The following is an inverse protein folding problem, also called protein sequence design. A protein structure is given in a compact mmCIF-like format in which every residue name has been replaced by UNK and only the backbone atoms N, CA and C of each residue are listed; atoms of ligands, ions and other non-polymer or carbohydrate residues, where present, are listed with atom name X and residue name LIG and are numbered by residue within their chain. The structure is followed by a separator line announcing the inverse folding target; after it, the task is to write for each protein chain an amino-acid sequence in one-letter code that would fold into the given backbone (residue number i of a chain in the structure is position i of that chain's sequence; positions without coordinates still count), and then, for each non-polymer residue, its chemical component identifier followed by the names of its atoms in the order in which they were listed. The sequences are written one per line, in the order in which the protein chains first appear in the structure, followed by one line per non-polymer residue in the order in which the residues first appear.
data_IF_188175638953
#
_entry.id   IF_188175638953
#
_cell.length_a   1.000
_cell.length_b   1.000
_cell.length_c   1.000
_cell.angle_alpha   90.00
_cell.angle_beta   90.00
_cell.angle_gamma   90.00
#
_symmetry.space_group_name_H-M   'P 1'
#
loop_
_entity.id
_entity.type
_entity.pdbx_description
1 polymer ?
#
# COMPACT_ATOMS: atom_id res chain seq x y z
N UNK A 1 17.80 -3.47 -19.57
CA UNK A 1 17.88 -3.60 -17.65
C UNK A 1 16.23 -3.39 -17.10
N UNK A 2 15.37 -2.82 -17.62
CA UNK A 2 13.45 -2.89 -17.17
C UNK A 2 12.97 -3.69 -17.27
N UNK A 3 13.60 -4.53 -18.46
CA UNK A 3 12.63 -6.39 -18.61
C UNK A 3 13.59 -7.04 -18.00
N UNK A 4 14.32 -6.99 -17.15
CA UNK A 4 14.95 -7.89 -16.66
C UNK A 4 14.08 -7.95 -15.32
N UNK A 5 14.32 -6.45 -14.64
CA UNK A 5 13.19 -6.64 -12.94
C UNK A 5 11.77 -6.82 -13.28
N UNK A 6 11.09 -6.92 -14.69
CA UNK A 6 9.57 -6.98 -14.12
C UNK A 6 9.46 -7.92 -14.70
N UNK A 7 10.17 -9.02 -15.25
CA UNK A 7 10.11 -10.97 -15.18
C UNK A 7 10.34 -11.55 -14.11
N UNK A 8 11.57 -10.97 -12.94
CA UNK A 8 11.84 -11.59 -11.81
C UNK A 8 10.98 -11.07 -10.88
N UNK A 9 9.96 -10.03 -10.70
CA UNK A 9 8.56 -9.88 -9.91
C UNK A 9 7.53 -10.42 -9.60
N UNK A 10 7.20 -10.70 -11.02
CA UNK A 10 5.96 -11.32 -11.68
C UNK A 10 5.89 -12.80 -11.22
N UNK A 11 7.37 -13.57 -11.35
CA UNK A 11 7.37 -14.89 -11.58
C UNK A 11 7.74 -15.04 -9.49
N UNK A 12 8.15 -14.14 -8.95
CA UNK A 12 8.33 -14.22 -7.80
C UNK A 12 6.99 -13.99 -6.41
N UNK A 13 6.17 -12.94 -6.83
CA UNK A 13 5.36 -12.56 -6.17
C UNK A 13 3.99 -13.91 -6.31
N UNK A 14 3.64 -13.93 -7.28
CA UNK A 14 2.75 -14.72 -7.51
C UNK A 14 2.85 -16.62 -7.17
N UNK A 15 4.25 -16.84 -7.19
CA UNK A 15 4.77 -18.07 -6.23
C UNK A 15 4.59 -17.97 -4.98
N UNK A 16 5.23 -16.70 -4.36
CA UNK A 16 5.16 -16.63 -2.63
C UNK A 16 3.49 -17.03 -2.17
N UNK A 17 2.47 -15.79 -3.54
CA UNK A 17 0.98 -16.13 -2.71
C UNK A 17 0.36 -16.98 -2.92
N UNK A 18 0.82 -18.30 -3.99
CA UNK A 18 -0.07 -18.57 -3.99
C UNK A 18 0.79 -20.29 -2.65
N UNK A 19 1.60 -20.14 -2.68
CA UNK A 19 2.32 -20.87 -1.72
C UNK A 19 1.69 -20.67 -0.32
N UNK A 20 1.70 -19.59 0.06
CA UNK A 20 0.90 -19.25 1.45
C UNK A 20 -0.54 -19.55 1.43
N UNK A 21 -1.11 -19.23 0.20
CA UNK A 21 -2.66 -19.74 0.14
C UNK A 21 -2.86 -21.06 0.36
N UNK A 22 -1.87 -22.04 -0.20
CA UNK A 22 -1.90 -23.82 0.12
C UNK A 22 -1.50 -23.58 1.26
N UNK A 23 -0.87 -23.14 2.24
CA UNK A 23 -0.53 -23.25 3.44
C UNK A 23 -1.58 -22.65 4.52
N UNK A 24 -2.33 -21.85 4.21
CA UNK A 24 -3.51 -21.43 5.22
C UNK A 24 -4.48 -22.24 4.71
N UNK A 25 -5.06 -23.02 3.59
CA UNK A 25 -6.11 -23.97 3.23
C UNK A 25 -5.27 -24.95 3.97
N UNK A 26 -3.89 -25.58 4.52
CA UNK A 26 -3.69 -26.87 5.08
C UNK A 26 -4.14 -26.39 6.50
N UNK A 27 -3.66 -25.15 6.83
CA UNK A 27 -4.20 -24.92 8.48
C UNK A 27 -5.37 -24.77 8.72
N UNK A 28 -6.48 -24.69 7.84
CA UNK A 28 -7.96 -24.77 7.54
C UNK A 28 -8.65 -26.48 8.17
N UNK A 29 -7.25 -26.97 7.10
CA UNK A 29 -7.70 -28.58 7.15
C UNK A 29 -7.31 -29.20 8.16
N UNK A 30 -5.93 -28.70 9.29
CA UNK A 30 -5.74 -29.18 10.47
C UNK A 30 -6.71 -29.16 11.35
N UNK A 31 -7.44 -28.06 11.12
CA UNK A 31 -8.55 -27.55 11.65
C UNK A 31 -9.61 -28.33 12.61
N UNK A 32 -10.32 -29.31 11.09
CA UNK A 32 -11.16 -30.62 10.65
C UNK A 32 -10.76 -31.67 11.62
N UNK A 33 -9.30 -32.09 12.18
CA UNK A 33 -8.82 -33.41 13.34
C UNK A 33 -9.00 -32.70 14.60
N UNK A 34 -8.79 -31.96 14.78
CA UNK A 34 -8.97 -30.94 16.65
C UNK A 34 -10.30 -31.08 17.00
N UNK A 35 -10.54 -32.60 17.36
CA UNK A 35 -12.13 -33.14 17.81
C UNK A 35 -11.79 -33.59 19.20
N UNK A 36 -10.59 -33.61 19.58
CA UNK A 36 -10.23 -34.60 20.76
C UNK A 36 -9.37 -34.12 22.04
N UNK A 37 -9.41 -33.07 22.95
CA UNK A 37 -8.91 -33.28 24.13
C UNK A 37 -8.39 -31.39 24.75
N UNK A 38 -9.15 -30.79 25.61
CA UNK A 38 -8.56 -29.62 26.09
C UNK A 38 -7.67 -29.22 25.98
N UNK A 39 -6.79 -30.09 26.44
CA UNK A 39 -5.19 -30.29 26.03
C UNK A 39 -4.14 -29.35 24.73
N UNK A 40 -5.16 -29.68 23.98
CA UNK A 40 -5.21 -29.46 22.02
C UNK A 40 -5.06 -27.90 21.81
N UNK A 41 -6.10 -27.67 22.26
CA UNK A 41 -6.76 -25.99 22.04
C UNK A 41 -5.52 -25.02 22.77
N UNK A 42 -4.65 -25.17 23.94
CA UNK A 42 -3.89 -24.52 24.74
C UNK A 42 -3.01 -24.45 24.11
N UNK A 43 -2.22 -25.60 23.39
CA UNK A 43 -1.31 -26.17 22.09
C UNK A 43 -1.09 -25.12 21.03
N UNK A 44 -2.32 -25.39 20.19
CA UNK A 44 -2.37 -24.34 19.41
C UNK A 44 -2.79 -23.07 19.64
N UNK A 45 -3.17 -22.61 20.84
CA UNK A 45 -3.23 -21.10 20.97
C UNK A 45 -1.40 -20.21 20.98
N UNK A 46 -0.71 -20.91 21.93
CA UNK A 46 0.63 -20.58 21.83
C UNK A 46 1.23 -21.10 20.70
N UNK A 47 1.10 -21.89 19.53
CA UNK A 47 1.44 -22.14 18.46
C UNK A 47 0.86 -20.56 17.83
N UNK A 48 0.08 -20.37 17.65
CA UNK A 48 -0.95 -18.94 16.90
C UNK A 48 0.14 -17.91 16.93
N UNK A 49 0.42 -17.51 18.73
CA UNK A 49 0.76 -16.68 19.29
C UNK A 49 2.57 -16.11 18.83
N UNK A 50 3.09 -17.58 18.98
CA UNK A 50 4.56 -17.64 17.78
C UNK A 50 4.63 -17.61 16.89
N UNK A 51 3.74 -17.79 16.09
CA UNK A 51 3.88 -18.11 14.82
C UNK A 51 3.22 -16.39 14.22
N UNK A 52 2.03 -15.54 14.91
CA UNK A 52 2.55 -13.70 14.85
C UNK A 52 3.13 -12.99 15.11
N UNK A 53 3.65 -13.51 15.95
CA UNK A 53 5.23 -12.82 16.17
C UNK A 53 6.25 -12.95 15.37
N UNK A 54 6.35 -13.94 14.67
CA UNK A 54 6.99 -14.37 13.93
C UNK A 54 6.53 -13.71 12.20
N UNK A 55 5.56 -13.26 12.02
CA UNK A 55 4.92 -13.25 10.45
C UNK A 55 5.34 -11.13 11.25
N UNK A 56 5.43 -10.76 12.39
CA UNK A 56 5.44 -9.65 12.65
C UNK A 56 7.54 -9.43 12.67
N UNK A 57 7.88 -9.80 13.13
CA UNK A 57 9.14 -10.18 13.03
C UNK A 57 9.63 -9.88 11.15
N UNK A 58 8.98 -10.67 10.62
CA UNK A 58 9.38 -10.58 9.19
C UNK A 58 8.84 -9.78 8.46
N UNK A 59 7.77 -8.88 8.93
CA UNK A 59 7.54 -7.28 7.95
C UNK A 59 8.53 -6.82 8.64
N UNK A 60 9.00 -6.49 9.88
CA UNK A 60 9.90 -5.51 10.23
C UNK A 60 11.44 -5.65 9.39
N UNK A 61 11.67 -6.95 9.23
CA UNK A 61 12.51 -7.03 7.94
C UNK A 61 12.78 -7.14 6.72
N UNK A 62 11.21 -7.29 6.13
CA UNK A 62 10.92 -6.62 5.10
C UNK A 62 11.02 -4.68 5.04
N UNK A 63 10.47 -4.47 6.20
CA UNK A 63 10.85 -3.27 5.76
C UNK A 63 12.13 -2.65 5.92
N UNK A 64 13.00 -3.46 6.68
CA UNK A 64 14.43 -2.51 6.83
C UNK A 64 14.97 -2.64 5.56
N UNK A 65 14.71 -4.32 4.37
CA UNK A 65 15.50 -4.40 3.34
C UNK A 65 14.92 -3.66 2.27
N UNK A 66 13.06 -2.99 2.25
CA UNK A 66 12.32 -2.97 0.49
C UNK A 66 12.09 -1.38 0.95
N UNK A 67 11.98 -1.43 2.38
CA UNK A 67 11.48 0.26 2.77
C UNK A 67 11.80 1.55 2.00
N UNK A 68 13.51 1.31 2.06
CA UNK A 68 14.08 2.49 0.90
C UNK A 68 13.55 2.78 -0.38
N UNK A 69 13.54 0.88 -0.80
CA UNK A 69 13.49 0.96 -2.13
C UNK A 69 11.96 1.86 -2.81
N UNK A 70 11.12 1.08 -1.47
CA UNK A 70 9.34 1.73 -1.96
C UNK A 70 9.91 3.04 -2.00
N UNK A 71 10.50 3.84 -1.23
CA UNK A 71 10.19 4.89 -1.22
C UNK A 71 11.27 5.69 -2.55
N UNK A 72 12.31 5.41 -2.76
CA UNK A 72 12.69 5.67 -4.07
C UNK A 72 11.45 5.55 -5.25
N UNK A 73 11.19 4.19 -5.16
CA UNK A 73 10.05 3.82 -6.69
C UNK A 73 8.79 4.80 -6.68
N UNK A 74 8.59 4.92 -5.11
CA UNK A 74 7.02 5.83 -5.11
C UNK A 74 7.53 6.99 -5.49
N UNK A 75 8.74 7.61 -4.99
CA UNK A 75 8.79 9.15 -5.14
C UNK A 75 9.54 9.27 -6.73
N UNK A 76 10.72 7.91 -7.37
CA UNK A 76 10.17 8.60 -8.56
C UNK A 76 9.19 8.10 -9.55
N UNK A 77 8.12 7.41 -8.94
CA UNK A 77 6.69 7.51 -9.81
C UNK A 77 5.95 9.21 -9.97
N UNK A 78 5.79 9.48 -8.78
CA UNK A 78 4.95 10.60 -8.77
C UNK A 78 5.80 11.98 -9.28
N UNK A 79 7.65 12.15 -9.28
CA UNK A 79 8.22 13.09 -10.32
C UNK A 79 7.95 12.67 -11.57
N UNK A 80 7.70 11.82 -12.19
CA UNK A 80 7.59 11.03 -13.44
C UNK A 80 5.69 11.85 -13.83
N UNK A 81 4.93 11.30 -13.16
CA UNK A 81 3.64 11.50 -13.60
C UNK A 81 3.52 13.47 -13.02
N UNK A 82 4.38 13.84 -12.45
CA UNK A 82 4.40 15.20 -12.17
C UNK A 82 4.75 15.96 -13.47
N UNK A 83 6.13 15.64 -14.15
CA UNK A 83 6.56 15.68 -15.37
C UNK A 83 5.67 15.83 -16.26
N UNK A 84 5.27 14.49 -16.34
CA UNK A 84 4.73 14.46 -17.84
C UNK A 84 2.97 15.17 -17.92
N UNK A 85 2.32 15.37 -16.73
CA UNK A 85 0.92 15.79 -16.74
C UNK A 85 0.95 17.33 -16.98
N UNK A 86 2.16 17.50 -16.43
CA UNK A 86 2.58 19.21 -16.17
C UNK A 86 3.19 19.44 -17.65
N UNK A 87 3.49 18.98 -18.45
CA UNK A 87 4.01 18.86 -19.84
C UNK A 87 3.05 18.45 -20.65
N UNK A 88 1.92 17.79 -20.69
CA UNK A 88 0.63 17.70 -21.29
C UNK A 88 -0.12 18.78 -20.75
N UNK A 89 -0.40 19.31 -19.62
CA UNK A 89 -1.23 20.36 -19.51
C UNK A 89 -0.39 21.73 -20.93
N UNK A 90 0.54 21.98 -20.46
CA UNK A 90 1.01 23.23 -21.27
C UNK A 90 0.91 22.75 -22.52
N UNK A 91 1.08 21.48 -23.13
CA UNK A 91 0.97 21.14 -24.57
C UNK A 91 -0.28 21.75 -24.42
N UNK A 92 -1.08 21.19 -24.01
CA UNK A 92 -2.78 21.54 -23.95
C UNK A 92 -3.37 22.37 -24.24
N UNK A 93 -2.56 23.31 -23.61
CA UNK A 93 -3.09 25.25 -23.91
C UNK A 93 -2.54 26.06 -25.01
N UNK A 94 -1.69 25.17 -25.85
CA UNK A 94 -0.53 25.85 -26.88
C UNK A 94 0.11 26.70 -26.56
N UNK A 95 0.53 26.80 -25.04
CA UNK A 95 1.26 28.06 -24.40
C UNK A 95 3.19 27.97 -24.79
N UNK A 96 3.55 26.48 -24.85
CA UNK A 96 5.13 26.61 -24.92
C UNK A 96 5.61 26.74 -26.47
N UNK A 97 6.28 27.59 -27.33
CA UNK A 97 7.78 27.39 -28.14
C UNK A 97 8.24 26.19 -27.97
N UNK A 98 9.31 26.15 -26.57
CA UNK A 98 9.84 25.00 -27.01
C UNK A 98 8.92 23.32 -26.90
N UNK A 99 7.65 23.07 -26.78
CA UNK A 99 6.96 22.06 -26.74
C UNK A 99 6.54 21.67 -28.40
N UNK A 100 6.16 23.18 -29.48
CA UNK A 100 6.40 22.79 -30.76
C UNK A 100 6.98 21.52 -31.38
N UNK A 101 8.03 20.82 -31.28
CA UNK A 101 9.31 19.71 -31.67
C UNK A 101 8.46 18.63 -31.27
N UNK A 102 7.78 18.29 -30.01
CA UNK A 102 7.49 17.37 -29.04
C UNK A 102 5.82 16.99 -30.13
N UNK A 103 5.91 15.73 -30.80
CA UNK A 103 5.39 15.32 -31.43
C UNK A 103 3.91 14.34 -30.56
N UNK A 104 2.81 14.42 -30.53
CA UNK A 104 1.74 14.32 -29.45
C UNK A 104 1.63 12.76 -29.60
N UNK A 105 2.60 11.88 -30.29
CA UNK A 105 2.39 10.09 -29.88
C UNK A 105 3.31 10.03 -28.85
N UNK A 106 4.68 11.16 -28.71
CA UNK A 106 5.44 10.98 -28.25
C UNK A 106 5.16 11.14 -26.49
N UNK A 107 4.09 12.03 -26.77
CA UNK A 107 3.30 12.75 -25.02
C UNK A 107 2.22 11.54 -24.52
N UNK A 108 1.82 11.31 -25.42
CA UNK A 108 0.94 9.85 -25.27
C UNK A 108 1.38 9.08 -24.71
N UNK A 109 2.46 8.52 -25.57
CA UNK A 109 3.22 7.19 -24.91
C UNK A 109 3.80 7.92 -23.49
N UNK A 110 3.90 8.63 -22.98
CA UNK A 110 4.70 8.80 -22.28
C UNK A 110 3.88 8.80 -20.76
N UNK A 111 2.80 9.68 -21.37
CA UNK A 111 1.14 9.62 -20.36
C UNK A 111 0.91 8.28 -19.97
N UNK A 112 0.90 7.41 -21.08
CA UNK A 112 0.87 6.06 -20.81
C UNK A 112 1.75 5.30 -19.62
N UNK A 113 3.12 5.47 -20.16
CA UNK A 113 4.02 5.25 -19.49
C UNK A 113 3.92 5.22 -17.31
N UNK A 114 2.90 7.15 -17.64
CA UNK A 114 3.06 7.17 -16.35
C UNK A 114 1.88 6.87 -15.72
N UNK A 115 1.12 6.57 -16.16
CA UNK A 115 0.05 5.91 -15.52
C UNK A 115 0.05 4.34 -15.44
N UNK A 116 0.85 3.71 -15.95
CA UNK A 116 1.41 2.37 -15.50
C UNK A 116 2.15 2.21 -14.22
N UNK A 117 3.21 3.22 -14.61
CA UNK A 117 3.79 3.44 -13.29
C UNK A 117 2.89 3.88 -12.10
N UNK A 118 1.48 4.27 -12.23
CA UNK A 118 0.68 4.20 -10.84
C UNK A 118 0.13 2.62 -10.14
N UNK A 119 -0.23 1.67 -11.32
CA UNK A 119 -0.65 0.70 -11.18
C UNK A 119 0.34 -0.14 -10.01
N UNK A 120 1.55 0.35 -10.33
CA UNK A 120 2.72 -0.65 -9.23
C UNK A 120 2.03 -0.15 -7.44
N UNK A 121 2.32 1.00 -7.60
CA UNK A 121 2.02 1.60 -5.94
C UNK A 121 0.43 1.56 -5.40
N UNK A 122 -0.51 1.27 -6.12
CA UNK A 122 -1.91 0.79 -6.39
C UNK A 122 -1.87 -0.85 -5.63
N UNK A 123 -1.39 -1.76 -6.50
CA UNK A 123 -1.28 -2.94 -6.17
C UNK A 123 -0.76 -3.51 -4.73
N UNK A 124 0.41 -2.51 -4.71
CA UNK A 124 1.25 -2.95 -3.24
C UNK A 124 0.06 -1.86 -2.05
N UNK A 125 -0.36 -1.50 -2.14
CA UNK A 125 -1.51 -0.62 -1.19
C UNK A 125 -2.82 -1.47 -1.03
N UNK A 126 -3.38 -1.89 -2.15
CA UNK A 126 -3.99 -3.22 -1.75
C UNK A 126 -3.44 -3.89 -0.97
N UNK A 127 -2.72 -5.08 -1.14
CA UNK A 127 -2.06 -5.57 -0.50
C UNK A 127 -1.70 -5.80 0.73
N UNK A 128 -0.77 -4.70 1.44
CA UNK A 128 -0.89 -4.11 2.71
C UNK A 128 -2.19 -3.72 3.29
N UNK A 129 -2.94 -3.01 2.49
CA UNK A 129 -4.23 -2.89 3.40
C UNK A 129 -4.94 -3.83 3.75
N UNK A 130 -5.17 -4.92 2.88
CA UNK A 130 -5.39 -6.16 2.95
C UNK A 130 -5.35 -6.88 4.46
N UNK A 131 -4.15 -6.90 4.39
CA UNK A 131 -2.94 -7.70 5.74
C UNK A 131 -3.60 -6.83 7.07
N UNK A 132 -3.64 -5.51 6.74
CA UNK A 132 -4.04 -4.61 8.42
C UNK A 132 -5.43 -4.45 8.30
N UNK A 133 -6.17 -4.84 7.17
CA UNK A 133 -7.82 -5.15 7.46
C UNK A 133 -8.24 -6.24 8.14
N UNK A 134 -7.38 -7.78 7.54
CA UNK A 134 -7.68 -9.14 8.02
C UNK A 134 -7.08 -9.11 9.68
N UNK A 135 -5.86 -8.51 10.39
CA UNK A 135 -5.36 -8.08 11.89
C UNK A 135 -6.83 -7.64 12.00
N UNK A 136 -6.90 -6.36 12.08
CA UNK A 136 -8.85 -6.20 12.59
C UNK A 136 -9.47 -6.85 12.98
N UNK A 137 -9.89 -7.88 12.01
CA UNK A 137 -10.72 -8.87 12.55
C UNK A 137 -10.27 -9.78 12.93
N UNK A 138 -8.77 -10.32 12.98
CA UNK A 138 -8.45 -11.33 14.32
C UNK A 138 -8.74 -10.75 15.47
N UNK A 139 -8.15 -9.55 15.32
CA UNK A 139 -8.53 -9.17 17.03
C UNK A 139 -10.13 -9.00 17.31
N UNK A 140 -10.96 -8.88 16.73
CA UNK A 140 -12.48 -8.36 17.00
C UNK A 140 -12.85 -10.06 17.06
N UNK A 141 -12.43 -10.83 16.23
CA UNK A 141 -12.55 -12.29 16.53
C UNK A 141 -12.13 -13.09 17.90
N UNK A 142 -10.85 -12.31 18.49
CA UNK A 142 -9.74 -12.58 19.50
C UNK A 142 -10.51 -12.56 20.71
N UNK A 143 -11.40 -10.92 20.51
CA UNK A 143 -12.04 -10.35 21.57
C UNK A 143 -13.36 -11.55 21.72
N UNK A 144 -13.89 -11.84 20.67
CA UNK A 144 -15.51 -12.30 20.72
C UNK A 144 -15.33 -13.40 21.62
N UNK A 145 -14.57 -14.55 21.18
CA UNK A 145 -13.97 -15.73 21.71
C UNK A 145 -13.28 -15.36 23.36
N UNK A 146 -12.93 -14.36 23.92
CA UNK A 146 -12.46 -13.83 24.82
C UNK A 146 -13.71 -13.43 25.87
N UNK A 147 -14.29 -13.08 25.30
CA UNK A 147 -16.07 -12.55 25.84
C UNK A 147 -17.16 -13.54 26.17
N UNK A 148 -17.05 -14.31 24.85
CA UNK A 148 -17.85 -16.13 24.96
C UNK A 148 -17.19 -17.32 26.48
N UNK A 149 -15.78 -17.04 26.45
CA UNK A 149 -15.19 -18.04 26.77
C UNK A 149 -15.27 -17.38 28.84
N UNK A 150 -16.00 -15.95 29.09
CA UNK A 150 -15.51 -15.27 30.32
C UNK A 150 -17.21 -15.33 31.05
N UNK A 151 -17.93 -16.33 30.02
CA UNK A 151 -19.42 -16.71 30.45
C UNK A 151 -20.01 -18.01 30.89
N UNK A 152 -18.72 -18.89 30.42
CA UNK A 152 -18.29 -20.39 30.74
C UNK A 152 -17.73 -19.95 32.42
N UNK A 153 -18.03 -21.35 33.26
CA UNK A 153 -17.53 -21.59 34.50
C UNK A 153 -15.86 -21.60 34.92
N UNK A 154 -15.43 -21.17 35.63
CA UNK A 154 -14.71 -21.20 35.99
C UNK A 154 -13.51 -22.28 35.96
N UNK A 155 -13.51 -23.24 34.86
CA UNK A 155 -12.50 -23.99 34.93
C UNK A 155 -10.90 -23.50 35.09
N UNK A 156 -9.94 -23.82 35.33
CA UNK A 156 -8.40 -24.18 35.53
C UNK A 156 -8.23 -23.14 33.65
N UNK A 157 -8.29 -24.40 32.97
CA UNK A 157 -8.11 -24.37 31.85
C UNK A 157 -9.14 -23.51 31.11
N UNK A 158 -10.03 -23.14 30.90
CA UNK A 158 -10.63 -21.64 30.86
C UNK A 158 -10.08 -20.68 31.18
N UNK A 159 -9.33 -20.30 32.36
CA UNK A 159 -8.44 -19.06 32.85
C UNK A 159 -7.11 -19.19 32.02
N UNK A 160 -6.45 -20.12 31.71
CA UNK A 160 -5.30 -20.61 30.87
C UNK A 160 -5.50 -19.68 29.48
N UNK A 161 -6.36 -20.10 29.17
CA UNK A 161 -7.28 -20.08 27.40
C UNK A 161 -7.60 -18.05 27.39
N UNK A 162 -8.33 -18.14 28.02
CA UNK A 162 -8.53 -16.87 28.47
C UNK A 162 -7.11 -15.98 28.32
N UNK A 163 -5.78 -16.13 29.14
CA UNK A 163 -5.00 -15.43 29.39
C UNK A 163 -3.97 -15.51 28.20
N UNK A 164 -4.03 -16.46 27.47
CA UNK A 164 -3.68 -16.84 26.15
C UNK A 164 -4.14 -15.90 24.66
N UNK A 165 -5.72 -15.58 25.18
CA UNK A 165 -6.11 -15.26 23.75
C UNK A 165 -6.16 -13.92 24.23
N UNK A 166 -6.07 -13.15 25.99
CA UNK A 166 -5.70 -11.45 26.04
C UNK A 166 -4.13 -11.32 25.51
N UNK A 167 -3.16 -12.12 25.79
CA UNK A 167 -1.95 -12.01 24.87
C UNK A 167 -1.98 -11.90 23.53
N UNK A 168 -2.51 -12.71 22.96
CA UNK A 168 -2.72 -12.57 21.27
C UNK A 168 -3.30 -11.26 20.95
N UNK A 169 -4.24 -10.88 21.42
CA UNK A 169 -5.05 -9.69 21.19
C UNK A 169 -3.94 -8.46 21.96
N UNK A 170 -3.34 -8.55 22.91
CA UNK A 170 -2.70 -7.42 23.12
C UNK A 170 -1.19 -7.59 21.90
N UNK A 171 -0.72 -8.55 21.69
CA UNK A 171 0.38 -8.45 20.83
C UNK A 171 0.24 -8.31 19.41
N UNK A 172 -1.04 -8.41 19.05
CA UNK A 172 -1.86 -7.99 17.71
C UNK A 172 -2.21 -6.44 17.64
N UNK A 173 -2.51 -5.52 18.93
CA UNK A 173 -2.35 -4.32 19.16
C UNK A 173 -1.51 -3.53 18.84
N UNK A 174 -0.13 -4.42 19.41
CA UNK A 174 0.89 -3.42 20.13
C UNK A 174 1.97 -3.66 19.14
N UNK A 175 2.28 -5.07 18.69
CA UNK A 175 3.16 -5.25 17.41
C UNK A 175 3.24 -4.84 16.27
N UNK A 176 2.03 -3.93 16.01
CA UNK A 176 1.42 -3.74 14.95
C UNK A 176 2.65 -3.48 13.94
N UNK A 177 3.53 -4.50 12.85
CA UNK A 177 4.43 -4.36 11.79
C UNK A 177 3.27 -4.12 10.52
N UNK A 178 3.14 -1.99 10.29
CA UNK A 178 2.93 -1.77 8.87
C UNK A 178 3.74 -2.01 8.23
N UNK A 179 3.77 -2.31 6.83
CA UNK A 179 4.48 -2.25 5.41
C UNK A 179 4.67 -0.77 5.91
N UNK A 180 5.93 -0.59 5.95
CA UNK A 180 6.27 1.05 5.62
C UNK A 180 7.65 1.19 4.79
N UNK A 181 7.24 2.66 4.22
CA UNK A 181 8.48 2.92 2.64
C UNK A 181 9.51 4.02 4.13
N UNK A 182 10.97 2.77 4.68
CA UNK A 182 11.51 3.25 5.21
C UNK A 182 11.42 4.20 6.54
N UNK A 183 10.38 3.99 7.00
CA UNK A 183 10.21 4.97 8.54
C UNK A 183 9.22 5.97 7.87
N UNK A 184 9.33 6.49 6.65
CA UNK A 184 9.10 7.95 6.26
C UNK A 184 7.19 7.45 6.02
N UNK A 185 6.45 6.82 5.50
CA UNK A 185 5.10 6.87 5.35
C UNK A 185 4.73 5.29 5.65
N UNK A 186 3.26 4.87 6.17
CA UNK A 186 2.98 3.38 5.86
C UNK A 186 2.48 3.52 4.66
N UNK A 187 2.37 2.24 3.75
CA UNK A 187 1.72 2.07 2.62
C UNK A 187 0.75 1.27 2.90
N UNK A 188 -0.33 2.16 2.78
CA UNK A 188 -1.84 2.04 3.01
C UNK A 188 -2.67 3.00 2.06
N UNK A 189 -4.07 3.03 1.66
CA UNK A 189 -4.51 4.27 1.42
C UNK A 189 -4.35 5.32 1.27
N UNK A 190 -3.80 5.57 2.45
CA UNK A 190 -3.61 7.62 2.78
C UNK A 190 -3.05 7.86 2.11
N UNK A 191 -1.69 6.93 2.01
CA UNK A 191 -0.18 6.95 0.87
C UNK A 191 -0.83 7.66 -0.61
N UNK A 192 -2.10 6.85 -1.10
CA UNK A 192 -2.56 7.03 -2.06
C UNK A 192 -2.96 8.67 -2.36
N UNK A 193 -4.25 8.30 -1.63
CA UNK A 193 -4.52 9.92 -0.98
C UNK A 193 -4.01 11.21 -0.94
N UNK A 194 -2.89 11.14 -0.61
CA UNK A 194 -1.87 12.12 -0.13
C UNK A 194 -0.98 12.49 -2.04
N UNK A 195 -0.76 11.34 -2.19
CA UNK A 195 0.10 10.99 -3.54
C UNK A 195 -1.11 11.77 -4.82
N UNK A 196 -2.02 11.32 -4.79
CA UNK A 196 -3.01 12.10 -5.85
C UNK A 196 -3.74 13.24 -5.67
N UNK A 197 -3.38 13.63 -4.27
CA UNK A 197 -3.55 14.95 -3.55
C UNK A 197 -2.57 16.09 -3.55
N UNK A 198 -1.53 15.37 -4.04
CA UNK A 198 -0.26 16.27 -4.09
C UNK A 198 0.05 16.24 -5.98
N UNK A 199 -0.34 15.45 -6.17
CA UNK A 199 -0.30 15.48 -7.69
C UNK A 199 -1.36 16.51 -8.55
N UNK A 200 -2.59 16.50 -8.11
CA UNK A 200 -3.86 17.31 -8.35
C UNK A 200 -3.56 19.13 -8.12
N UNK A 201 -2.93 18.80 -7.18
CA UNK A 201 -2.45 20.33 -6.54
C UNK A 201 -1.36 20.97 -7.13
N UNK A 202 -0.29 20.52 -7.42
CA UNK A 202 0.67 21.03 -8.41
C UNK A 202 -0.07 20.89 -9.86
N UNK A 203 -0.81 19.83 -10.33
CA UNK A 203 -1.00 20.28 -11.37
C UNK A 203 -2.04 21.79 -11.99
N UNK A 204 -2.64 21.72 -10.29
CA UNK A 204 -3.65 23.27 -10.41
C UNK A 204 -2.70 24.59 -10.54
N UNK A 205 -1.64 24.61 -9.12
CA UNK A 205 -0.53 25.49 -9.30
C UNK A 205 0.08 25.74 -11.05
N UNK A 206 0.29 24.96 -11.25
CA UNK A 206 0.99 24.94 -12.82
C UNK A 206 -0.04 25.40 -14.03
N UNK A 207 -1.06 25.36 -13.99
CA UNK A 207 -2.01 25.63 -14.75
C UNK A 207 -2.40 27.01 -14.85
N UNK A 208 -2.60 27.68 -12.75
CA UNK A 208 -2.85 28.87 -12.95
C UNK A 208 -1.17 29.87 -13.25
N UNK A 209 -0.31 29.07 -13.25
CA UNK A 209 0.88 29.76 -13.75
C UNK A 209 1.07 30.11 -15.01
N UNK A 210 0.65 29.25 -15.67
CA UNK A 210 0.64 28.93 -17.00
C UNK A 210 -0.34 30.21 -17.79
N UNK A 211 -1.68 30.40 -17.24
CA UNK A 211 -2.83 31.03 -17.06
C UNK A 211 -2.32 32.62 -17.34
N UNK A 212 -1.67 33.01 -15.71
CA UNK A 212 -0.85 33.92 -15.85
C UNK A 212 -0.10 35.01 -16.95
N UNK A 213 0.94 33.96 -17.26
CA UNK A 213 2.00 34.28 -17.73
C UNK A 213 1.22 34.99 -19.20
N UNK A 214 0.20 34.30 -20.11
CA UNK A 214 0.11 35.17 -21.07
C UNK A 214 -0.78 35.77 -20.92
N UNK A 215 -1.34 36.65 -20.17
CA UNK A 215 -1.98 37.97 -20.46
C UNK A 215 -1.32 38.96 -20.33
N UNK A 216 0.06 38.79 -19.43
CA UNK A 216 1.19 39.85 -19.78
C UNK A 216 1.52 39.70 -20.86
N UNK A 217 1.28 38.67 -21.78
CA UNK A 217 2.25 39.05 -23.59
C UNK A 217 1.17 39.68 -24.48
N UNK A 218 0.00 40.09 -24.60
CA UNK A 218 -0.93 41.39 -25.01
C UNK A 218 -0.40 42.48 -24.76
N UNK A 219 0.61 42.83 -25.79
CA UNK A 219 0.63 44.30 -25.93
C UNK A 219 -0.89 44.76 -26.34
N UNK A 220 -1.34 46.03 -25.39
CA UNK A 220 -1.87 46.86 -26.20
C UNK A 220 -1.78 47.16 -27.33
N UNK A 221 -2.61 46.52 -28.68
CA UNK A 221 -2.57 46.82 -30.05
C UNK A 221 -3.19 48.46 -30.90
N UNK A 222 -2.40 49.61 -30.50
CA UNK A 222 -2.77 50.76 -30.90
C UNK A 222 -4.10 50.83 -31.52
N UNK A 223 -4.81 51.67 -30.85
CA UNK A 223 -5.84 52.54 -31.16
C UNK A 223 -4.70 53.83 -31.45
N UNK A 224 -4.46 53.18 -33.17
CA UNK A 224 -3.90 55.14 -33.50
C UNK A 224 -5.46 55.60 -34.15
N UNK A 225 -5.64 56.62 -33.65
CA UNK A 225 -6.45 57.50 -34.26
C UNK A 225 -5.90 57.69 -35.45
N UNK A 226 -6.88 57.56 -36.27
CA UNK A 226 -7.30 58.64 -37.99
C UNK A 226 -8.33 58.92 -37.86
#
# INVERSE_FOLDING_TARGET
MVKCLNCQYEVIGTRVLKSQGERINRIFLIKSRINTSANSETEHLEYLIRLHGKICDLVDYFNSIFGINFLLVISSANINILIYASSFAIYALNRGPILQHLDMRTLLEKLAEAVFQLILPIVLVHECSGIAVRRKNLIVTCLSYYNKLSKKRRTQEVKLLQKGIAILCHQAETRMSHFSAGGFFTIDFTMLTMMFGGLTANLIIVLQLTQCSSNSTSPASNSVIE
#
